data_IF_743889554794
#
_entry.id   IF_743889554794
#
_cell.length_a   1.000
_cell.length_b   1.000
_cell.length_c   1.000
_cell.angle_alpha   90.00
_cell.angle_beta   90.00
_cell.angle_gamma   90.00
#
_symmetry.space_group_name_H-M   'P 1'
#
loop_
_entity.id
_entity.type
_entity.pdbx_description
1 polymer ?
#
# COMPACT_ATOMS: atom_id res chain seq x y z
N UNK A 1 21.82 -10.18 -3.70
CA UNK A 1 22.37 -8.52 -4.06
C UNK A 1 21.11 -8.12 -5.38
N UNK A 2 20.01 -7.81 -4.98
CA UNK A 2 19.17 -7.50 -5.92
C UNK A 2 19.28 -5.53 -6.17
N UNK A 3 19.55 -5.67 -7.87
CA UNK A 3 20.24 -4.21 -8.47
C UNK A 3 18.56 -3.44 -8.54
N UNK A 4 19.03 -2.40 -7.47
CA UNK A 4 17.53 -1.57 -7.81
C UNK A 4 18.36 -0.48 -8.83
N UNK A 5 17.28 -0.55 -9.89
CA UNK A 5 17.60 0.56 -11.19
C UNK A 5 17.14 1.76 -10.40
N UNK A 6 17.72 2.82 -10.31
CA UNK A 6 17.44 4.21 -9.39
C UNK A 6 17.49 5.01 -10.71
N UNK A 7 16.21 5.95 -11.05
CA UNK A 7 15.91 6.75 -11.72
C UNK A 7 16.47 8.20 -11.49
N UNK A 8 16.74 8.67 -11.85
CA UNK A 8 17.17 10.30 -11.68
C UNK A 8 16.25 11.05 -11.93
N UNK A 9 15.17 11.49 -11.71
CA UNK A 9 13.79 13.03 -12.40
C UNK A 9 15.09 14.56 -12.46
N UNK A 10 14.85 14.94 -13.08
CA UNK A 10 14.83 16.40 -13.09
C UNK A 10 13.64 17.18 -12.53
N UNK A 11 13.32 18.18 -11.70
CA UNK A 11 12.44 18.50 -11.05
C UNK A 11 11.89 19.77 -12.06
N UNK A 12 10.82 19.99 -11.95
CA UNK A 12 9.96 21.19 -12.57
C UNK A 12 10.88 22.46 -11.20
N UNK A 13 11.51 22.48 -10.58
CA UNK A 13 11.82 23.11 -9.51
C UNK A 13 13.15 23.68 -9.12
N UNK A 14 14.06 24.68 -9.20
CA UNK A 14 15.59 24.63 -9.21
C UNK A 14 15.68 24.21 -7.62
N UNK A 15 16.78 23.25 -7.33
CA UNK A 15 17.03 22.55 -6.35
C UNK A 15 16.98 21.58 -5.67
N UNK A 16 15.62 20.78 -6.01
CA UNK A 16 15.57 19.36 -5.41
C UNK A 16 15.84 18.05 -6.37
N UNK A 17 16.25 17.01 -5.76
CA UNK A 17 16.64 16.09 -6.35
C UNK A 17 15.54 15.05 -6.15
N UNK A 18 15.00 14.62 -7.10
CA UNK A 18 13.43 13.69 -6.42
C UNK A 18 14.04 12.59 -6.97
N UNK A 19 14.44 11.13 -6.27
CA UNK A 19 14.49 9.93 -6.12
C UNK A 19 13.09 9.36 -6.58
N UNK A 20 13.33 8.69 -8.17
CA UNK A 20 12.27 7.94 -8.34
C UNK A 20 12.57 6.50 -8.54
N UNK A 21 11.96 5.84 -7.90
CA UNK A 21 11.85 4.40 -7.88
C UNK A 21 11.30 3.90 -9.64
N UNK A 22 12.33 3.23 -9.83
CA UNK A 22 11.76 2.22 -10.98
C UNK A 22 10.67 2.26 -11.54
N UNK A 23 9.08 2.22 -10.52
CA UNK A 23 8.01 2.04 -10.80
C UNK A 23 7.35 3.50 -10.30
N UNK A 24 6.11 3.98 -10.84
CA UNK A 24 5.93 4.89 -10.73
C UNK A 24 6.20 6.17 -10.67
N UNK A 25 5.01 7.68 -11.10
CA UNK A 25 5.30 8.48 -11.09
C UNK A 25 6.11 9.63 -10.50
N UNK A 26 6.19 11.09 -10.17
CA UNK A 26 6.81 11.87 -9.14
C UNK A 26 5.99 12.06 -7.94
N UNK A 27 4.55 10.65 -8.06
CA UNK A 27 3.47 11.74 -6.59
C UNK A 27 4.56 11.18 -5.43
N UNK A 28 4.04 11.26 -4.04
CA UNK A 28 4.26 11.20 -2.70
C UNK A 28 3.23 9.81 -3.28
N UNK A 29 3.97 8.30 -2.71
CA UNK A 29 3.50 7.04 -2.53
C UNK A 29 3.32 6.22 -4.01
N UNK A 30 3.98 7.18 -5.11
CA UNK A 30 4.49 6.11 -6.29
C UNK A 30 5.40 5.36 -6.16
N UNK A 31 5.18 4.17 -6.48
CA UNK A 31 5.79 3.17 -6.92
C UNK A 31 5.84 2.06 -5.69
N UNK A 32 4.69 2.37 -4.60
CA UNK A 32 4.48 1.24 -3.83
C UNK A 32 5.44 -0.27 -3.74
N UNK A 33 5.82 -0.89 -2.85
CA UNK A 33 6.52 -1.58 -2.45
C UNK A 33 6.24 -3.19 -3.53
N UNK A 34 6.57 -3.82 -4.48
CA UNK A 34 5.57 -4.92 -5.02
C UNK A 34 6.06 -5.90 -4.36
N UNK A 35 5.06 -6.15 -3.43
CA UNK A 35 4.72 -7.11 -2.76
C UNK A 35 3.78 -8.48 -3.14
N UNK A 36 3.18 -7.58 -4.12
CA UNK A 36 2.46 -8.92 -4.73
C UNK A 36 1.51 -8.59 -5.60
N UNK A 37 0.36 -9.46 -6.08
CA UNK A 37 -0.29 -9.20 -7.14
C UNK A 37 -1.77 -8.35 -6.10
N UNK A 38 -2.00 -7.47 -6.58
CA UNK A 38 -3.53 -6.77 -6.69
C UNK A 38 -4.93 -7.42 -6.81
N UNK A 39 -5.61 -7.91 -6.40
CA UNK A 39 -6.88 -8.55 -6.93
C UNK A 39 -7.89 -7.55 -6.38
N UNK A 40 -9.13 -7.23 -6.81
CA UNK A 40 -10.12 -6.46 -6.83
C UNK A 40 -10.95 -7.34 -6.20
N UNK A 41 -11.57 -7.53 -4.72
CA UNK A 41 -12.41 -8.30 -4.65
C UNK A 41 -13.56 -7.62 -3.59
N UNK A 42 -15.24 -8.07 -4.37
CA UNK A 42 -16.24 -7.17 -3.39
C UNK A 42 -16.74 -8.23 -2.46
N UNK A 43 -16.60 -7.78 -1.28
CA UNK A 43 -17.23 -8.24 0.08
C UNK A 43 -18.04 -7.67 0.86
N UNK A 44 -19.14 -8.83 1.30
CA UNK A 44 -20.41 -8.67 1.97
C UNK A 44 -20.40 -9.00 3.28
N UNK A 45 -20.36 -7.70 4.13
CA UNK A 45 -20.68 -8.37 5.39
C UNK A 45 -21.79 -7.35 6.21
N UNK A 46 -22.81 -7.76 7.78
CA UNK A 46 -23.18 -6.98 8.30
C UNK A 46 -23.16 -5.42 8.30
N UNK A 47 -23.50 -4.75 8.51
CA UNK A 47 -23.77 -3.43 9.75
C UNK A 47 -22.10 -3.78 10.56
N UNK A 48 -22.81 -4.43 11.76
CA UNK A 48 -22.24 -4.49 12.91
C UNK A 48 -20.72 -4.54 12.50
N UNK A 49 -19.89 -5.61 11.40
CA UNK A 49 -18.62 -5.61 11.20
C UNK A 49 -18.10 -4.84 10.34
N UNK A 50 -18.93 -4.01 9.64
CA UNK A 50 -18.27 -2.64 8.78
C UNK A 50 -18.05 -1.81 9.75
N UNK A 51 -18.52 -0.91 10.75
CA UNK A 51 -18.54 -0.39 11.89
C UNK A 51 -17.30 -0.49 12.30
N UNK A 52 -17.09 -2.09 13.07
CA UNK A 52 -15.90 -2.19 13.83
C UNK A 52 -14.42 -2.17 13.11
N UNK A 53 -14.82 -2.51 11.38
CA UNK A 53 -13.70 -2.38 10.93
C UNK A 53 -13.00 -0.97 10.85
N UNK A 54 -13.97 0.33 10.00
CA UNK A 54 -14.11 1.23 9.79
C UNK A 54 -13.41 1.95 11.67
N UNK A 55 -14.03 1.80 12.72
CA UNK A 55 -12.95 2.20 13.93
C UNK A 55 -11.83 1.75 13.81
N UNK A 56 -11.32 0.45 13.68
CA UNK A 56 -10.00 -0.20 13.79
C UNK A 56 -9.62 0.80 12.59
N UNK A 57 -9.55 0.89 11.33
CA UNK A 57 -9.35 1.67 10.76
C UNK A 57 -8.91 3.42 10.76
N UNK A 58 -10.00 3.44 11.26
CA UNK A 58 -9.77 5.22 12.28
C UNK A 58 -8.42 5.17 13.13
N UNK A 59 -8.97 4.09 14.48
CA UNK A 59 -7.66 4.01 15.64
C UNK A 59 -6.30 3.55 15.28
N UNK A 60 -6.07 2.93 13.98
CA UNK A 60 -4.86 2.83 13.45
C UNK A 60 -4.16 3.59 12.31
N UNK A 61 -4.89 4.75 11.52
CA UNK A 61 -4.65 4.97 10.75
C UNK A 61 -4.24 4.16 9.25
N UNK A 62 -4.98 3.22 9.48
CA UNK A 62 -4.53 1.88 8.40
C UNK A 62 -5.61 1.98 7.55
N UNK A 63 -5.23 1.87 6.03
CA UNK A 63 -6.08 1.59 4.92
C UNK A 63 -6.97 0.28 5.22
N UNK A 64 -8.52 0.11 5.08
CA UNK A 64 -9.18 -0.83 5.19
C UNK A 64 -8.46 -2.28 4.45
N UNK A 65 -7.72 -1.94 3.08
CA UNK A 65 -7.21 -2.88 1.99
C UNK A 65 -5.79 -3.47 3.49
N UNK A 66 -5.17 -3.00 4.10
CA UNK A 66 -4.17 -3.31 4.86
C UNK A 66 -4.42 -3.73 5.77
N UNK A 67 -5.79 -3.85 6.59
CA UNK A 67 -6.14 -4.15 8.15
C UNK A 67 -6.41 -5.69 7.37
N UNK A 68 -7.57 -5.77 5.82
CA UNK A 68 -8.21 -7.12 5.69
C UNK A 68 -6.86 -7.68 4.99
N UNK A 69 -5.49 -7.77 5.10
CA UNK A 69 -4.19 -8.21 4.19
C UNK A 69 -3.50 -8.80 5.31
N UNK A 70 -3.60 -8.23 6.37
CA UNK A 70 -2.72 -8.82 8.27
C UNK A 70 -4.12 -9.90 8.14
N UNK A 71 -5.31 -9.67 8.23
CA UNK A 71 -6.12 -10.61 8.44
C UNK A 71 -5.88 -12.05 7.86
N UNK A 72 -5.75 -11.44 6.40
CA UNK A 72 -5.61 -12.71 5.67
C UNK A 72 -4.52 -13.55 5.87
N UNK A 73 -3.46 -12.62 5.74
CA UNK A 73 -1.89 -12.99 6.19
C UNK A 73 -1.66 -14.04 7.43
N UNK A 74 -2.62 -13.23 8.46
CA UNK A 74 -2.23 -14.20 9.65
C UNK A 74 -3.49 -15.34 9.74
N UNK A 75 -4.16 -15.40 9.13
CA UNK A 75 -4.92 -16.73 8.54
C UNK A 75 -4.73 -17.81 8.12
N UNK A 76 -3.65 -17.46 7.16
CA UNK A 76 -2.88 -18.18 5.97
C UNK A 76 -1.73 -18.85 6.47
N UNK A 77 -1.12 -18.25 7.30
CA UNK A 77 0.54 -18.08 7.94
C UNK A 77 0.42 -19.06 8.89
N UNK A 78 -1.11 -19.73 9.99
CA UNK A 78 -1.04 -20.55 10.83
C UNK A 78 -0.67 -21.78 10.42
N UNK A 79 -0.37 -22.05 9.17
CA UNK A 79 0.23 -23.58 8.58
C UNK A 79 1.58 -24.28 9.08
#
# INVERSE_FOLDING_TARGET
MTKNNLKLGVPDQEGQLSIMFSRGGPRQGAGRKGIGQTKKVSLTLTEEIWDELEMRCTESGRSRSEIIRDMIESFMAKK
#
